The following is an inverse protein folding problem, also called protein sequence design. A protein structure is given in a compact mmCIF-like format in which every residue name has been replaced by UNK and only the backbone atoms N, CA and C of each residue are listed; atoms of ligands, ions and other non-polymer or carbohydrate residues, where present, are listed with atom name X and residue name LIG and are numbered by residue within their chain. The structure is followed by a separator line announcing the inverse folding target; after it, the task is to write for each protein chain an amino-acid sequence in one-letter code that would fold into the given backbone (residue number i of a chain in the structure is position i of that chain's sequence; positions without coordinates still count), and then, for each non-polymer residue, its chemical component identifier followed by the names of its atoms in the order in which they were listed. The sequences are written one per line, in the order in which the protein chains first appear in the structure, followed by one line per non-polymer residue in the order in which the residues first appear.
data_IF_648413621154
#
_entry.id   IF_648413621154
#
_cell.length_a   1.000
_cell.length_b   1.000
_cell.length_c   1.000
_cell.angle_alpha   90.00
_cell.angle_beta   90.00
_cell.angle_gamma   90.00
#
_symmetry.space_group_name_H-M   'P 1'
#
loop_
_entity.id
_entity.type
_entity.pdbx_description
1 polymer ?
#
# COMPACT_ATOMS: atom_id res chain seq x y z
N UNK A 1 -2.51 -23.20 16.35
CA UNK A 1 -3.24 -22.01 15.56
C UNK A 1 -2.28 -21.06 15.75
N UNK A 2 -2.18 -20.43 14.15
CA UNK A 2 -1.60 -19.02 13.78
C UNK A 2 -2.24 -17.88 13.98
N UNK A 3 -1.69 -16.70 14.51
CA UNK A 3 -2.35 -15.48 14.95
C UNK A 3 -3.30 -15.04 13.70
N UNK A 4 -4.08 -14.11 13.62
CA UNK A 4 -4.77 -13.08 12.70
C UNK A 4 -3.54 -12.23 12.37
N UNK A 5 -3.33 -12.04 11.19
CA UNK A 5 -2.44 -10.63 10.79
C UNK A 5 -3.62 -9.46 10.64
N UNK A 6 -2.89 -8.40 11.41
CA UNK A 6 -3.34 -7.31 11.70
C UNK A 6 -3.07 -6.24 10.20
N UNK A 7 -3.94 -5.76 9.40
CA UNK A 7 -3.43 -4.73 8.19
C UNK A 7 -3.75 -3.31 8.51
N UNK A 8 -3.14 -2.13 8.02
CA UNK A 8 -3.26 -1.34 7.85
C UNK A 8 -3.74 -0.71 6.06
N UNK A 9 -4.70 -0.46 6.17
CA UNK A 9 -5.09 -0.27 4.89
C UNK A 9 -5.19 1.84 4.57
N UNK A 10 -4.63 2.06 3.63
CA UNK A 10 -4.25 3.89 3.32
C UNK A 10 -5.12 4.12 2.24
N UNK A 11 -6.27 4.80 2.53
CA UNK A 11 -7.09 5.44 1.50
C UNK A 11 -7.33 6.61 1.82
N UNK A 12 -5.86 7.76 1.93
CA UNK A 12 -5.40 8.48 1.55
C UNK A 12 -5.55 9.29 0.14
N UNK A 13 -5.96 10.44 -0.05
CA UNK A 13 -5.71 11.36 -1.02
C UNK A 13 -4.51 12.06 -1.43
N UNK A 14 -3.31 11.79 -0.70
CA UNK A 14 -2.49 12.11 -0.39
C UNK A 14 -1.14 11.16 0.21
N UNK A 15 -0.29 11.24 -0.67
CA UNK A 15 1.45 10.36 0.24
C UNK A 15 1.83 10.89 1.77
N UNK A 16 1.57 11.93 1.97
CA UNK A 16 2.41 12.11 3.36
C UNK A 16 1.19 12.09 4.35
N UNK A 17 -0.21 12.28 4.09
CA UNK A 17 -1.13 11.78 4.95
C UNK A 17 -1.08 10.26 5.34
N UNK A 18 -1.02 9.21 4.41
CA UNK A 18 -0.31 8.12 4.56
C UNK A 18 0.94 7.49 5.12
N UNK A 19 1.79 8.44 4.68
CA UNK A 19 3.34 8.61 5.30
C UNK A 19 2.91 8.72 6.70
N UNK A 20 2.48 9.80 7.50
CA UNK A 20 1.97 9.72 8.86
C UNK A 20 1.39 8.55 9.41
N UNK A 21 0.24 8.07 8.96
CA UNK A 21 -0.39 7.07 9.63
C UNK A 21 0.48 5.67 9.89
N UNK A 22 1.31 5.70 8.51
CA UNK A 22 2.88 4.32 8.91
C UNK A 22 3.73 4.82 9.91
N UNK A 23 4.32 5.81 9.61
CA UNK A 23 5.00 6.01 10.92
C UNK A 23 4.33 6.45 12.26
N UNK A 24 3.42 6.05 12.83
CA UNK A 24 2.76 6.22 13.61
C UNK A 24 2.22 4.63 14.28
N UNK A 25 1.74 3.76 13.31
CA UNK A 25 0.72 2.34 13.41
C UNK A 25 1.68 1.24 13.01
N UNK A 26 2.70 1.46 11.77
CA UNK A 26 3.83 0.64 11.75
C UNK A 26 3.95 -0.71 12.64
N UNK A 27 4.45 -0.25 13.53
CA UNK A 27 4.45 -1.29 14.76
C UNK A 27 3.96 -1.78 15.87
N UNK A 28 2.41 -1.54 15.16
CA UNK A 28 1.43 -2.23 15.61
C UNK A 28 0.44 -3.21 14.50
N UNK A 29 1.17 -3.39 13.72
CA UNK A 29 0.32 -4.09 11.80
C UNK A 29 1.33 -5.12 11.46
N UNK A 30 1.08 -5.94 11.43
CA UNK A 30 1.61 -6.55 10.31
C UNK A 30 1.71 -6.47 8.62
N UNK A 31 0.89 -5.71 8.34
CA UNK A 31 0.35 -5.53 6.77
C UNK A 31 0.47 -4.01 6.62
N UNK A 32 0.84 -3.30 5.68
CA UNK A 32 0.71 -1.75 5.17
C UNK A 32 0.10 -1.85 3.92
N UNK A 33 -0.79 -1.95 3.58
CA UNK A 33 -1.43 -2.03 2.15
C UNK A 33 -1.58 -0.60 1.71
N UNK A 34 -1.39 -0.27 0.29
CA UNK A 34 -1.26 1.37 -0.19
C UNK A 34 -2.61 1.08 -0.85
N UNK A 35 -3.95 1.85 -0.69
CA UNK A 35 -5.38 1.40 -0.70
C UNK A 35 -5.44 1.96 -2.13
N UNK A 36 -6.55 1.98 -2.90
CA UNK A 36 -6.80 2.33 -4.43
C UNK A 36 -7.03 3.29 -3.89
N UNK A 37 -7.50 4.50 -3.04
CA UNK A 37 -7.52 6.02 -3.39
C UNK A 37 -6.02 6.09 -3.61
N UNK A 38 -5.42 6.04 -2.89
CA UNK A 38 -3.86 6.34 -2.85
C UNK A 38 -3.16 5.78 -4.29
N UNK A 39 -3.42 5.29 -4.48
CA UNK A 39 -3.11 4.55 -5.88
C UNK A 39 -3.24 4.96 -6.84
N UNK A 40 -4.75 5.84 -6.29
CA UNK A 40 -5.03 6.36 -7.91
C UNK A 40 -4.54 7.93 -8.30
N UNK A 41 -4.62 8.74 -7.00
CA UNK A 41 -3.77 10.17 -7.11
C UNK A 41 -2.24 10.26 -6.99
N UNK A 42 -1.91 9.14 -6.36
CA UNK A 42 -0.05 9.47 -6.08
C UNK A 42 0.75 7.72 -6.96
N UNK A 43 -0.28 7.34 -7.74
CA UNK A 43 0.20 6.13 -8.36
C UNK A 43 1.23 5.21 -7.43
N UNK A 44 1.71 4.11 -8.68
CA UNK A 44 2.73 3.46 -7.71
C UNK A 44 3.75 4.08 -6.54
N UNK A 45 4.16 5.55 -7.14
CA UNK A 45 5.30 5.91 -6.34
C UNK A 45 4.93 6.02 -5.13
N UNK A 46 3.73 6.15 -4.60
CA UNK A 46 3.31 5.94 -2.95
C UNK A 46 3.83 4.54 -2.67
N UNK A 47 3.39 3.52 -3.41
CA UNK A 47 3.95 2.05 -3.11
C UNK A 47 5.63 1.93 -2.50
N UNK A 48 6.50 2.33 -3.31
CA UNK A 48 7.64 2.24 -3.36
C UNK A 48 8.28 3.42 -2.06
N UNK A 49 7.40 4.53 -1.81
CA UNK A 49 7.68 5.28 -0.73
C UNK A 49 7.10 4.93 0.47
N UNK A 50 5.93 3.78 0.51
CA UNK A 50 6.04 3.56 1.91
C UNK A 50 6.21 2.11 1.78
N UNK A 51 7.29 1.42 1.06
CA UNK A 51 8.52 0.35 1.19
C UNK A 51 9.38 0.93 2.11
N UNK A 52 9.77 2.10 1.61
CA UNK A 52 11.21 2.61 2.02
C UNK A 52 11.11 2.78 3.53
N UNK A 53 9.49 2.92 3.83
CA UNK A 53 9.57 3.42 5.43
C UNK A 53 9.31 1.90 5.83
N UNK A 54 8.73 1.41 5.72
CA UNK A 54 8.92 0.05 6.32
C UNK A 54 10.19 -1.14 5.82
N UNK A 55 11.28 -1.06 6.44
CA UNK A 55 12.20 -1.41 5.72
C UNK A 55 12.62 -3.00 6.36
N UNK A 56 11.15 -3.18 7.47
CA UNK A 56 11.28 -4.64 8.59
C UNK A 56 10.81 -5.85 7.86
N UNK A 57 11.47 -6.91 7.65
CA UNK A 57 10.82 -8.16 7.43
C UNK A 57 9.84 -8.67 7.95
N UNK A 58 9.04 -8.07 9.19
CA UNK A 58 7.95 -8.07 8.99
C UNK A 58 6.54 -7.47 9.47
N UNK A 59 7.14 -6.51 8.51
CA UNK A 59 5.50 -5.02 7.60
C UNK A 59 5.96 -5.67 6.10
N UNK A 60 4.94 -6.27 5.95
CA UNK A 60 4.53 -6.49 4.44
C UNK A 60 3.94 -5.01 3.84
N UNK A 61 4.66 -4.18 3.24
CA UNK A 61 3.97 -3.57 2.41
C UNK A 61 3.57 -4.09 0.94
N UNK A 62 1.94 -3.73 0.89
CA UNK A 62 1.43 -3.91 -0.48
C UNK A 62 0.77 -3.48 -0.93
N UNK A 63 0.41 -3.26 -2.30
CA UNK A 63 -0.67 -2.59 -3.47
C UNK A 63 -2.13 -3.20 -3.19
N UNK A 64 -2.72 -2.47 -2.99
CA UNK A 64 -4.06 -2.87 -2.87
C UNK A 64 -5.19 -3.47 -4.19
N UNK A 65 -5.09 -4.93 -4.57
CA UNK A 65 -5.62 -5.36 -5.54
C UNK A 65 -7.08 -4.27 -6.01
N UNK A 66 -7.02 -3.06 -6.87
CA UNK A 66 -8.02 -2.72 -7.38
C UNK A 66 -8.75 -3.30 -8.55
N UNK A 67 -9.24 -3.90 -9.03
CA UNK A 67 -9.30 -4.71 -10.35
C UNK A 67 -9.56 -3.43 -11.71
N UNK A 68 -10.60 -2.47 -11.25
CA UNK A 68 -10.88 -1.17 -11.77
C UNK A 68 -9.47 -0.39 -12.20
N UNK A 69 -8.46 -0.26 -11.05
CA UNK A 69 -7.22 0.49 -11.34
C UNK A 69 -6.64 -0.58 -12.14
N UNK A 70 -6.61 -1.49 -12.23
CA UNK A 70 -6.00 -2.46 -13.40
C UNK A 70 -6.33 -2.48 -14.75
N UNK A 71 -7.76 -2.38 -14.99
CA UNK A 71 -8.38 -2.49 -16.14
C UNK A 71 -8.26 -0.44 -16.34
N UNK A 72 -8.07 0.05 -15.65
CA UNK A 72 -7.91 1.51 -16.17
C UNK A 72 -6.41 2.47 -16.12
N UNK A 73 -5.70 1.25 -15.91
CA UNK A 73 -3.89 1.28 -16.16
C UNK A 73 -3.47 1.68 -17.19
N UNK A 74 -3.28 2.55 -18.01
CA UNK A 74 -2.61 2.10 -19.74
C UNK A 74 -0.72 1.72 -19.01
N UNK A 75 -0.26 1.81 -18.27
CA UNK A 75 0.70 1.33 -17.70
C UNK A 75 0.93 -0.08 -17.45
N UNK A 76 1.34 -0.89 -18.38
CA UNK A 76 1.57 -2.58 -17.71
C UNK A 76 2.31 -2.80 -16.34
N UNK A 77 3.43 -2.15 -16.10
CA UNK A 77 3.71 -2.27 -15.10
C UNK A 77 3.32 -2.19 -13.97
N UNK A 78 2.44 -0.58 -13.70
CA UNK A 78 0.98 -0.68 -12.70
C UNK A 78 -0.01 -1.90 -12.57
N UNK A 79 -0.43 -2.61 -13.78
CA UNK A 79 -1.46 -3.60 -13.81
C UNK A 79 -0.47 -4.57 -13.20
N UNK A 80 0.54 -5.05 -13.38
CA UNK A 80 1.35 -6.26 -12.71
C UNK A 80 1.51 -5.76 -11.25
N UNK A 81 2.11 -4.61 -11.02
CA UNK A 81 2.31 -4.47 -9.51
C UNK A 81 0.97 -4.51 -8.82
N UNK A 82 -0.51 -4.16 -9.42
CA UNK A 82 -1.86 -4.95 -8.99
C UNK A 82 -2.34 -5.71 -8.45
N UNK A 83 -1.62 -7.02 -9.08
CA UNK A 83 -2.40 -8.31 -9.46
C UNK A 83 -1.39 -9.08 -8.10
N UNK A 84 -0.25 -8.63 -7.85
CA UNK A 84 0.31 -9.54 -7.30
C UNK A 84 0.16 -9.52 -5.53
#
# INVERSE_FOLDING_TARGET
MSRPLLQLALDHSSLEAAQRDVTQLKDSVDIVEAGTILCLNEGLGAVKALREQCPDQNHRCRTGRSPTLVKRSRNRHLAQALTG
#
